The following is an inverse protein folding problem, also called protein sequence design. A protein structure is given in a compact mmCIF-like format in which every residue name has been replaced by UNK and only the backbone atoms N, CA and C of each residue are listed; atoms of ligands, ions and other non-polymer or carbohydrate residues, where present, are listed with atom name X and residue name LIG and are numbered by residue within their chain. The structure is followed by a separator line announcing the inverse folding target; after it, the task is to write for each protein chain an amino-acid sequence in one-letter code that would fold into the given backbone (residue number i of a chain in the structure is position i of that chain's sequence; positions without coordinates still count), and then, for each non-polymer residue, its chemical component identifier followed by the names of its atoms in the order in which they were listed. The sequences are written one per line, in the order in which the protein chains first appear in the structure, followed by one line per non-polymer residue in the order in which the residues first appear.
data_IF_834042080480
#
_entry.id   IF_834042080480
#
_cell.length_a   1.000
_cell.length_b   1.000
_cell.length_c   1.000
_cell.angle_alpha   90.00
_cell.angle_beta   90.00
_cell.angle_gamma   90.00
#
_symmetry.space_group_name_H-M   'P 1'
#
loop_
_entity.id
_entity.type
_entity.pdbx_description
1 polymer ?
#
# COMPACT_ATOMS: atom_id res chain seq x y z
N UNK A 1 5.45 23.85 19.40
CA UNK A 1 4.42 23.06 19.31
C UNK A 1 3.06 23.42 18.43
N UNK A 2 2.35 22.43 18.11
CA UNK A 2 1.23 23.11 16.78
C UNK A 2 0.28 24.17 17.92
N UNK A 3 -0.19 23.51 18.88
CA UNK A 3 -0.91 24.89 19.76
C UNK A 3 0.10 26.02 19.80
N UNK A 4 1.17 26.85 20.78
CA UNK A 4 1.78 27.52 20.59
C UNK A 4 1.51 28.29 18.67
N UNK A 5 2.29 27.79 17.75
CA UNK A 5 1.76 28.29 16.43
C UNK A 5 0.80 28.91 16.34
N UNK A 6 -0.73 28.29 16.80
CA UNK A 6 -2.02 28.29 16.36
C UNK A 6 -2.42 29.79 17.19
N UNK A 7 -1.82 29.81 18.51
CA UNK A 7 -1.79 31.03 19.47
C UNK A 7 -1.18 32.07 19.05
N UNK A 8 -0.19 32.14 18.14
CA UNK A 8 0.80 33.53 17.65
C UNK A 8 -0.12 33.47 16.53
N UNK A 9 -0.60 32.49 15.52
CA UNK A 9 -1.35 32.99 14.32
C UNK A 9 -2.63 33.83 14.48
N UNK A 10 -3.33 33.50 15.82
CA UNK A 10 -4.66 33.97 16.36
C UNK A 10 -4.11 35.49 17.05
N UNK A 11 -3.30 35.61 17.82
CA UNK A 11 -2.71 36.51 18.27
C UNK A 11 -1.97 37.74 17.62
N UNK A 12 -1.49 37.18 17.06
CA UNK A 12 -1.35 38.04 15.19
C UNK A 12 -2.23 38.58 14.82
N UNK A 13 -3.36 38.01 14.56
CA UNK A 13 -4.23 38.34 13.26
C UNK A 13 -3.85 37.61 11.83
N UNK A 14 -3.15 36.46 12.17
CA UNK A 14 -2.59 36.53 10.64
C UNK A 14 -3.53 35.55 9.93
N UNK A 15 -3.21 35.79 8.72
CA UNK A 15 -3.99 34.68 7.54
C UNK A 15 -3.82 33.27 8.24
N UNK A 16 -5.11 33.05 7.78
CA UNK A 16 -5.18 31.62 7.96
C UNK A 16 -6.09 30.84 6.70
N UNK A 17 -5.59 29.85 6.19
CA UNK A 17 -5.92 29.40 4.94
C UNK A 17 -7.32 28.81 4.95
N UNK A 18 -8.06 28.48 4.58
CA UNK A 18 -9.59 28.24 4.57
C UNK A 18 -9.58 26.77 4.42
N UNK A 19 -8.76 25.85 4.46
CA UNK A 19 -8.89 24.54 4.38
C UNK A 19 -9.23 24.08 6.08
N UNK A 20 -8.14 25.27 6.90
CA UNK A 20 -8.74 24.90 8.23
C UNK A 20 -9.56 25.69 8.75
N UNK A 21 -10.22 26.58 8.24
CA UNK A 21 -10.89 27.23 8.96
C UNK A 21 -12.29 26.58 8.38
N UNK A 22 -12.59 25.58 7.13
CA UNK A 22 -13.50 25.11 7.39
C UNK A 22 -13.28 23.46 7.90
N UNK A 23 -12.72 23.29 8.84
CA UNK A 23 -12.29 21.84 9.94
C UNK A 23 -11.39 21.25 9.44
N UNK A 24 -10.36 21.21 7.86
CA UNK A 24 -9.82 20.50 7.77
C UNK A 24 -8.34 20.54 9.10
N UNK A 25 -7.58 19.28 9.01
CA UNK A 25 -6.52 19.16 10.27
C UNK A 25 -5.26 19.82 9.55
N UNK A 26 -5.11 19.43 8.18
CA UNK A 26 -4.06 20.29 7.10
C UNK A 26 -4.37 20.86 5.64
N UNK A 27 -4.22 22.08 5.77
CA UNK A 27 -4.06 22.03 4.19
C UNK A 27 -3.20 21.21 3.37
N UNK A 28 -3.91 20.74 2.32
CA UNK A 28 -3.62 19.70 1.22
C UNK A 28 -3.88 19.37 0.22
N UNK A 29 -3.47 18.43 -0.67
CA UNK A 29 -4.20 18.21 -1.94
C UNK A 29 -6.26 17.84 -1.74
N UNK A 30 -6.76 17.94 -2.38
CA UNK A 30 -8.17 17.98 -2.18
C UNK A 30 -8.76 16.44 -2.02
N UNK A 31 -8.25 15.79 -3.07
CA UNK A 31 -8.37 14.05 -3.20
C UNK A 31 -6.74 13.37 -3.01
N UNK A 32 -6.33 13.66 -1.74
CA UNK A 32 -5.15 13.10 -0.91
C UNK A 32 -5.64 11.75 -0.51
N UNK A 33 -4.66 10.85 -1.73
CA UNK A 33 -5.08 9.21 -0.96
C UNK A 33 -4.44 8.84 0.42
N UNK A 34 -3.65 10.13 0.89
CA UNK A 34 -2.84 9.34 1.92
C UNK A 34 -3.80 10.40 3.32
N UNK A 35 -4.88 11.07 3.01
CA UNK A 35 -5.74 11.62 4.36
C UNK A 35 -6.63 10.48 4.89
N UNK A 36 -6.53 10.75 6.40
CA UNK A 36 -7.72 10.06 7.09
C UNK A 36 -9.12 10.06 6.73
N UNK A 37 -9.85 9.36 6.80
CA UNK A 37 -10.64 9.30 6.48
C UNK A 37 -12.34 10.77 6.98
N UNK A 38 -11.64 11.25 8.19
CA UNK A 38 -12.87 12.48 8.39
C UNK A 38 -11.98 13.61 8.00
N UNK A 39 -10.89 13.79 7.48
CA UNK A 39 -10.72 14.73 6.24
C UNK A 39 -11.06 14.60 5.23
N UNK A 40 -10.80 13.41 4.95
CA UNK A 40 -11.63 12.91 3.68
C UNK A 40 -13.29 13.54 3.40
N UNK A 41 -14.19 13.27 4.46
CA UNK A 41 -15.48 13.45 4.58
C UNK A 41 -15.58 15.21 4.42
N UNK A 42 -15.10 15.84 5.63
CA UNK A 42 -14.83 17.29 5.17
C UNK A 42 -14.55 17.67 4.01
N UNK A 43 -13.86 17.21 3.33
CA UNK A 43 -13.23 17.86 1.89
C UNK A 43 -14.32 17.61 1.15
N UNK A 44 -14.88 16.39 0.83
CA UNK A 44 -16.01 16.11 0.10
C UNK A 44 -17.05 16.96 0.35
N UNK A 45 -17.89 17.21 1.82
CA UNK A 45 -18.51 18.05 2.30
C UNK A 45 -18.38 19.19 1.85
N UNK A 46 -17.26 20.40 1.66
CA UNK A 46 -17.16 21.63 1.77
C UNK A 46 -16.76 21.54 0.61
N UNK A 47 -16.36 20.90 -0.70
CA UNK A 47 -15.88 20.83 -2.42
C UNK A 47 -16.59 20.10 -3.04
N UNK A 48 -17.61 20.24 -2.81
CA UNK A 48 -18.41 18.66 -3.14
C UNK A 48 -18.22 18.69 -4.82
N UNK A 49 -18.25 20.20 -5.84
CA UNK A 49 -18.50 19.86 -7.34
C UNK A 49 -16.67 19.42 -7.65
N UNK A 50 -15.75 20.33 -7.04
CA UNK A 50 -14.26 19.67 -7.56
C UNK A 50 -14.40 18.15 -6.94
N UNK A 51 -14.75 18.06 -5.69
CA UNK A 51 -14.81 15.87 -5.28
C UNK A 51 -15.85 15.38 -6.95
N UNK A 52 -16.67 16.00 -6.99
CA UNK A 52 -17.39 15.22 -8.06
C UNK A 52 -17.00 14.82 -9.48
N UNK A 53 -16.27 15.52 -9.98
CA UNK A 53 -15.65 15.94 -11.23
C UNK A 53 -14.07 15.07 -11.12
N UNK A 54 -13.60 15.04 -10.14
CA UNK A 54 -12.42 13.85 -9.92
C UNK A 54 -13.29 12.23 -9.41
N UNK A 55 -14.38 12.21 -9.04
CA UNK A 55 -15.13 10.77 -8.98
C UNK A 55 -15.48 10.27 -10.00
N UNK A 56 -16.22 11.47 -11.23
CA UNK A 56 -16.25 11.23 -12.44
C UNK A 56 -15.29 9.94 -13.47
N UNK A 57 -13.97 11.55 -13.14
CA UNK A 57 -12.77 10.46 -13.92
C UNK A 57 -12.54 9.17 -13.24
N UNK A 58 -13.26 9.04 -12.00
CA UNK A 58 -12.31 7.89 -11.26
C UNK A 58 -13.49 6.61 -12.02
N UNK A 59 -14.19 6.75 -12.19
CA UNK A 59 -16.00 5.98 -12.46
C UNK A 59 -15.02 6.13 -14.17
N UNK A 60 -15.10 7.03 -15.24
CA UNK A 60 -14.78 7.04 -16.48
C UNK A 60 -13.66 5.82 -16.63
N UNK A 61 -12.41 6.63 -15.80
CA UNK A 61 -11.49 5.06 -15.76
C UNK A 61 -11.68 3.86 -15.64
N UNK A 62 -12.04 3.61 -14.66
CA UNK A 62 -12.19 1.81 -13.80
C UNK A 62 -13.85 1.41 -14.62
N UNK A 63 -14.81 2.08 -15.22
CA UNK A 63 -15.43 1.31 -16.32
C UNK A 63 -14.64 0.56 -17.66
N UNK A 64 -13.90 0.70 -18.11
CA UNK A 64 -12.92 0.35 -18.68
C UNK A 64 -12.48 -1.67 -18.34
N UNK A 65 -12.83 -1.60 -16.79
CA UNK A 65 -12.24 -2.93 -16.30
C UNK A 65 -13.40 -3.84 -15.92
N UNK A 66 -14.88 -3.75 -16.86
CA UNK A 66 -15.69 -4.13 -16.66
C UNK A 66 -16.95 -3.85 -14.91
N UNK A 67 -16.51 -3.16 -14.52
CA UNK A 67 -17.32 -2.89 -13.24
C UNK A 67 -18.59 -3.22 -13.58
N UNK A 68 -19.88 -3.11 -13.15
CA UNK A 68 -21.18 -3.21 -12.87
C UNK A 68 -21.20 -1.80 -12.64
N UNK A 69 -22.43 -0.91 -12.61
CA UNK A 69 -22.31 0.64 -12.29
C UNK A 69 -22.65 0.21 -10.84
N UNK A 70 -22.84 -0.78 -10.04
CA UNK A 70 -23.65 -1.07 -8.87
C UNK A 70 -21.84 -1.26 -8.11
N UNK A 71 -21.34 -2.03 -8.88
CA UNK A 71 -19.55 -2.27 -8.55
C UNK A 71 -18.37 -1.00 -8.26
N UNK A 72 -19.34 -0.42 -9.47
CA UNK A 72 -18.04 0.97 -9.48
C UNK A 72 -18.71 2.38 -8.66
N UNK A 73 -19.87 2.27 -8.23
CA UNK A 73 -20.30 3.36 -7.30
C UNK A 73 -20.23 2.39 -6.01
N UNK A 74 -20.03 1.50 -5.35
CA UNK A 74 -19.55 0.76 -4.45
C UNK A 74 -17.91 0.98 -4.26
N UNK A 75 -16.99 0.68 -5.40
CA UNK A 75 -15.62 1.26 -5.58
C UNK A 75 -15.54 2.35 -4.80
N UNK A 76 -16.13 3.10 -5.90
CA UNK A 76 -16.21 4.79 -5.08
C UNK A 76 -16.54 5.23 -3.78
N UNK A 77 -17.61 4.55 -3.41
CA UNK A 77 -18.23 4.75 -1.78
C UNK A 77 -17.15 4.35 -1.08
N UNK A 78 -16.80 3.18 -1.05
CA UNK A 78 -16.21 2.67 0.33
C UNK A 78 -14.00 3.08 -0.17
N UNK A 79 -14.23 3.85 -1.40
CA UNK A 79 -12.80 4.48 -1.43
C UNK A 79 -12.03 3.55 -1.80
N UNK A 80 -12.46 3.10 -3.27
CA UNK A 80 -11.45 1.67 -3.33
C UNK A 80 -10.49 2.32 -3.80
N UNK A 81 -10.03 3.49 -4.87
CA UNK A 81 -9.38 4.21 -5.23
C UNK A 81 -8.37 4.50 -4.31
N UNK A 82 -8.41 4.67 -3.52
CA UNK A 82 -7.65 5.06 -2.21
C UNK A 82 -7.04 3.80 -1.56
N UNK A 83 -7.18 2.79 -1.86
CA UNK A 83 -6.37 1.54 -1.86
C UNK A 83 -4.97 1.46 -2.20
N UNK A 84 -4.67 2.23 -2.96
CA UNK A 84 -2.91 2.70 -3.82
C UNK A 84 -2.20 2.82 -2.54
N UNK A 85 -2.63 3.36 -1.47
CA UNK A 85 -1.91 3.75 0.06
C UNK A 85 -1.81 2.50 0.79
N UNK A 86 -2.22 1.69 0.78
CA UNK A 86 -2.03 0.10 1.14
C UNK A 86 -1.83 -0.98 0.45
N UNK A 87 -2.30 -0.61 -0.30
CA UNK A 87 -1.39 -1.63 -1.66
C UNK A 87 -2.77 -2.55 -1.94
N UNK A 88 -3.62 -2.24 -1.27
CA UNK A 88 -5.32 -3.05 -1.61
C UNK A 88 -5.42 -2.78 -2.67
N UNK A 89 -6.17 -3.97 -3.39
CA UNK A 89 -6.85 -3.81 -4.59
C UNK A 89 -6.32 -3.13 -5.57
N UNK A 90 -4.77 -2.89 -5.69
CA UNK A 90 -4.03 -2.65 -7.35
C UNK A 90 -4.20 -3.89 -8.22
N UNK A 91 -4.54 -4.88 -7.98
CA UNK A 91 -4.79 -5.74 -8.92
C UNK A 91 -6.40 -6.65 -8.78
N UNK A 92 -6.81 -5.65 -8.54
CA UNK A 92 -8.38 -6.76 -8.21
C UNK A 92 -8.52 -7.41 -6.86
N UNK A 93 -9.47 -7.86 -6.78
CA UNK A 93 -10.05 -8.93 -4.62
C UNK A 93 -8.89 -10.44 -5.46
N UNK A 94 -7.94 -9.96 -5.89
CA UNK A 94 -7.31 -11.35 -5.93
C UNK A 94 -5.85 -11.07 -5.16
N UNK A 95 -6.18 -12.01 -3.44
CA UNK A 95 -5.56 -12.51 -2.67
C UNK A 95 -4.30 -12.96 -3.69
N UNK A 96 -2.95 -12.68 -3.52
CA UNK A 96 -1.77 -13.31 -4.10
C UNK A 96 -0.92 -13.40 -3.16
N UNK A 97 -0.84 -13.36 -1.52
CA UNK A 97 -0.13 -13.17 -0.82
C UNK A 97 -1.43 -13.58 0.74
N UNK A 98 -0.75 -14.87 1.01
CA UNK A 98 -1.61 -15.24 2.48
C UNK A 98 -0.48 -15.18 3.72
N UNK A 99 -0.94 -15.05 4.68
CA UNK A 99 -0.40 -15.54 5.88
C UNK A 99 -1.31 -16.34 6.49
N UNK A 100 -0.51 -17.27 7.51
CA UNK A 100 -1.24 -18.08 8.85
C UNK A 100 -0.53 -18.48 9.68
N UNK A 101 -0.62 -17.95 10.79
CA UNK A 101 0.34 -18.43 12.30
C UNK A 101 -0.63 -19.79 12.72
N UNK A 102 0.09 -21.01 13.21
CA UNK A 102 -0.36 -22.44 13.00
C UNK A 102 0.51 -23.12 14.25
N UNK A 103 0.07 -23.71 15.65
CA UNK A 103 1.31 -24.23 16.00
C UNK A 103 2.63 -23.67 16.36
N UNK A 104 3.00 -22.45 15.98
CA UNK A 104 4.65 -21.73 16.09
C UNK A 104 4.82 -22.11 14.89
N UNK A 105 4.27 -22.13 14.08
CA UNK A 105 4.74 -21.70 12.42
C UNK A 105 3.84 -20.56 11.84
N UNK A 106 4.99 -20.11 11.15
CA UNK A 106 4.16 -19.25 9.89
C UNK A 106 3.97 -19.69 8.96
N UNK A 107 2.89 -19.56 8.19
CA UNK A 107 2.85 -20.46 6.49
C UNK A 107 2.18 -19.14 6.05
N UNK A 108 3.66 -18.79 4.63
CA UNK A 108 3.13 -18.01 3.75
C UNK A 108 3.14 -18.53 2.36
N UNK A 109 1.73 -18.00 1.77
CA UNK A 109 1.33 -18.83 1.13
C UNK A 109 1.14 -17.17 -0.35
N UNK A 110 2.20 -17.60 -2.02
CA UNK A 110 2.19 -16.30 -2.80
C UNK A 110 1.70 -17.60 -3.95
N UNK A 111 0.53 -16.68 -4.92
CA UNK A 111 -0.27 -17.07 -5.47
C UNK A 111 0.08 -16.34 -6.76
N UNK A 112 -0.18 -16.69 -8.13
CA UNK A 112 0.54 -15.62 -9.58
C UNK A 112 1.35 -14.32 -9.16
N UNK A 113 2.76 -14.75 -8.16
CA UNK A 113 3.30 -13.96 -8.20
C UNK A 113 3.57 -12.86 -9.54
N UNK A 114 3.38 -11.68 -9.27
CA UNK A 114 3.87 -10.86 -10.30
C UNK A 114 5.22 -10.82 -10.84
N UNK A 115 5.78 -11.09 -9.87
CA UNK A 115 7.58 -11.20 -10.16
C UNK A 115 8.38 -12.12 -9.20
N UNK A 116 9.31 -12.59 -10.16
CA UNK A 116 10.10 -13.68 -9.60
C UNK A 116 10.47 -13.34 -7.56
N UNK A 117 9.48 -14.56 -6.97
CA UNK A 117 9.62 -14.03 -5.65
C UNK A 117 11.23 -14.63 -5.60
N UNK A 118 12.40 -15.44 -6.10
CA UNK A 118 13.41 -16.05 -5.72
C UNK A 118 14.55 -14.83 -5.83
N UNK A 119 14.10 -13.79 -6.59
CA UNK A 119 15.22 -13.01 -7.08
C UNK A 119 14.87 -11.95 -5.84
N UNK A 120 13.77 -11.58 -5.58
CA UNK A 120 13.27 -10.74 -4.30
C UNK A 120 13.63 -11.32 -3.12
N UNK A 121 13.65 -12.97 -3.11
CA UNK A 121 14.53 -13.63 -1.45
C UNK A 121 15.63 -13.20 -1.56
N UNK A 122 16.95 -13.05 -2.55
CA UNK A 122 18.13 -12.90 -2.55
C UNK A 122 18.22 -11.29 -1.40
N UNK A 123 17.58 -10.35 -1.25
CA UNK A 123 17.32 -9.24 -0.62
C UNK A 123 16.97 -9.60 0.91
N UNK A 124 16.99 -10.80 1.32
CA UNK A 124 16.33 -11.51 2.75
C UNK A 124 17.85 -12.72 3.06
N UNK A 125 18.00 -12.12 4.26
CA UNK A 125 18.60 -13.09 5.25
C UNK A 125 17.94 -14.22 5.59
N UNK A 126 18.01 -15.37 4.88
CA UNK A 126 17.62 -16.39 5.09
C UNK A 126 18.72 -17.67 5.44
N UNK A 127 19.24 -17.22 5.78
CA UNK A 127 20.60 -18.24 6.92
C UNK A 127 20.01 -17.81 8.17
N UNK A 128 19.72 -16.87 8.54
CA UNK A 128 19.28 -16.26 9.81
C UNK A 128 17.62 -17.08 10.43
N UNK A 129 17.21 -17.05 9.43
CA UNK A 129 16.27 -17.68 9.57
C UNK A 129 15.38 -18.87 8.43
N UNK A 130 15.54 -20.22 8.72
CA UNK A 130 15.81 -21.02 7.65
C UNK A 130 14.45 -20.73 7.37
N UNK A 131 13.92 -21.38 6.22
CA UNK A 131 12.67 -21.02 5.33
C UNK A 131 12.60 -22.78 4.50
N UNK A 132 11.50 -23.54 5.07
CA UNK A 132 10.72 -24.37 4.05
C UNK A 132 10.23 -23.94 3.02
N UNK A 133 10.50 -24.35 1.86
CA UNK A 133 9.87 -23.47 0.33
C UNK A 133 9.79 -24.79 0.03
N UNK A 134 7.89 -24.82 -0.79
CA UNK A 134 7.30 -25.51 -1.24
C UNK A 134 6.80 -25.05 -2.20
N UNK A 135 7.67 -25.44 -3.66
CA UNK A 135 7.21 -25.24 -5.09
C UNK A 135 5.91 -25.35 -5.69
N UNK A 136 4.89 -24.64 -6.45
CA UNK A 136 3.76 -25.49 -6.90
C UNK A 136 3.77 -24.52 -8.41
N UNK A 137 2.77 -25.27 -9.16
CA UNK A 137 2.47 -24.87 -10.45
C UNK A 137 1.92 -23.33 -10.81
N UNK A 138 1.63 -22.56 -9.41
CA UNK A 138 1.06 -21.14 -9.33
C UNK A 138 1.42 -20.60 -8.19
N UNK A 139 2.64 -20.47 -7.39
CA UNK A 139 3.30 -20.15 -6.89
C UNK A 139 4.28 -21.07 -6.12
N UNK A 140 4.53 -20.33 -4.50
CA UNK A 140 4.75 -21.01 -3.28
C UNK A 140 4.52 -20.90 -2.08
N UNK A 141 4.74 -21.85 -1.39
CA UNK A 141 4.20 -21.64 -0.09
C UNK A 141 5.67 -22.41 1.33
N UNK A 142 6.02 -20.77 1.75
CA UNK A 142 6.91 -20.74 2.65
C UNK A 142 6.65 -21.22 4.14
N UNK A 143 7.69 -21.86 4.74
CA UNK A 143 6.79 -22.08 6.27
C UNK A 143 8.34 -21.98 7.32
N UNK A 144 8.24 -20.89 8.34
CA UNK A 144 9.26 -20.48 9.26
C UNK A 144 8.63 -20.59 10.40
N UNK A 145 9.81 -20.79 11.04
CA UNK A 145 9.64 -20.93 12.83
C UNK A 145 9.01 -19.53 13.68
N UNK A 146 7.73 -19.60 14.27
CA UNK A 146 7.61 -18.24 15.11
C UNK A 146 8.44 -18.00 15.88
N UNK A 147 8.93 -19.03 16.54
CA UNK A 147 10.25 -18.55 17.65
C UNK A 147 11.25 -17.84 17.22
N UNK A 148 11.88 -18.27 15.56
CA UNK A 148 12.98 -17.44 15.22
C UNK A 148 12.35 -16.27 14.76
N UNK A 149 11.28 -16.45 13.99
CA UNK A 149 11.05 -15.13 13.57
C UNK A 149 10.42 -13.69 14.64
N UNK A 150 10.64 -14.40 16.00
CA UNK A 150 10.64 -13.24 17.35
C UNK A 150 11.83 -13.25 17.70
N UNK A 151 12.74 -14.04 17.76
CA UNK A 151 14.29 -13.94 18.30
C UNK A 151 14.69 -12.92 16.57
N UNK A 152 14.13 -13.37 15.67
CA UNK A 152 14.60 -12.23 14.97
C UNK A 152 13.76 -11.62 14.09
N UNK A 153 13.36 -10.26 14.44
CA UNK A 153 11.85 -9.37 14.08
C UNK A 153 12.11 -8.56 12.93
N UNK A 154 13.51 -7.91 12.54
CA UNK A 154 14.02 -7.68 11.45
C UNK A 154 14.13 -8.48 10.19
N UNK A 155 14.62 -9.35 10.42
CA UNK A 155 14.98 -10.55 9.40
C UNK A 155 13.27 -10.62 8.96
N UNK A 156 12.43 -11.54 10.08
CA UNK A 156 11.44 -12.09 9.83
C UNK A 156 10.69 -11.09 9.14
N UNK A 157 11.04 -9.77 9.09
CA UNK A 157 9.85 -8.28 8.84
C UNK A 157 10.01 -8.20 6.72
N UNK A 158 12.21 -8.43 6.73
CA UNK A 158 12.19 -8.37 5.69
C UNK A 158 11.98 -9.48 4.56
N UNK A 159 11.80 -10.45 5.11
CA UNK A 159 11.86 -12.06 4.31
C UNK A 159 9.83 -11.43 4.21
N UNK A 160 9.22 -11.39 4.79
CA UNK A 160 7.47 -11.19 4.29
C UNK A 160 8.06 -9.90 3.62
N UNK A 161 8.48 -8.70 3.68
CA UNK A 161 8.24 -7.63 2.67
C UNK A 161 8.73 -8.45 1.21
N UNK A 162 9.36 -8.95 1.11
CA UNK A 162 10.40 -9.44 0.19
C UNK A 162 8.94 -10.44 -1.05
N UNK A 163 8.44 -11.47 -0.26
CA UNK A 163 7.74 -11.80 -0.68
C UNK A 163 6.31 -11.53 -1.00
N UNK A 164 5.71 -10.44 -0.28
CA UNK A 164 4.94 -9.34 -0.67
C UNK A 164 5.49 -8.23 -1.79
N UNK A 165 6.34 -8.04 -1.99
CA UNK A 165 6.87 -7.14 -3.07
C UNK A 165 6.52 -8.51 -4.19
N UNK A 166 7.40 -9.63 -4.58
CA UNK A 166 7.11 -10.48 -5.09
C UNK A 166 5.39 -10.60 -5.72
N UNK A 167 4.90 -11.13 -4.62
CA UNK A 167 3.16 -11.12 -5.27
C UNK A 167 3.01 -9.83 -5.69
N UNK A 168 2.94 -8.91 -5.41
CA UNK A 168 2.21 -7.34 -5.54
C UNK A 168 3.08 -6.22 -6.94
N UNK A 169 4.49 -6.91 -7.54
CA UNK A 169 5.36 -6.11 -8.08
C UNK A 169 4.49 -5.61 -9.15
N UNK A 170 4.48 -4.24 -9.24
CA UNK A 170 3.82 -3.61 -10.43
C UNK A 170 4.80 -2.89 -11.82
N UNK A 171 6.08 -2.89 -11.28
CA UNK A 171 7.22 -3.19 -12.24
C UNK A 171 7.47 -1.50 -12.26
N UNK A 172 7.30 -0.69 -11.10
CA UNK A 172 6.87 0.85 -10.83
C UNK A 172 8.48 1.53 -10.68
N UNK A 173 9.60 0.32 -10.49
CA UNK A 173 11.36 0.75 -10.51
C UNK A 173 11.20 1.07 -8.82
N UNK A 174 10.55 1.88 -8.27
CA UNK A 174 10.77 2.66 -7.09
C UNK A 174 12.02 1.80 -6.16
N UNK A 175 11.68 0.97 -6.03
CA UNK A 175 12.83 0.23 -5.89
C UNK A 175 14.25 0.03 -5.70
N UNK A 176 14.51 -0.01 -6.65
CA UNK A 176 15.74 0.59 -7.62
C UNK A 176 15.77 1.67 -7.38
N UNK A 177 15.42 2.63 -7.48
CA UNK A 177 15.59 4.28 -7.69
C UNK A 177 15.56 4.53 -5.96
N UNK A 178 15.17 3.94 -5.13
CA UNK A 178 15.82 4.14 -3.75
C UNK A 178 16.86 3.17 -3.09
N UNK A 179 17.54 2.25 -3.69
CA UNK A 179 18.32 1.32 -3.67
C UNK A 179 19.92 1.90 -3.80
N UNK A 180 20.06 2.62 -2.49
CA UNK A 180 21.35 3.35 -1.91
C UNK A 180 22.89 2.41 -2.49
N UNK A 181 22.58 1.13 -2.18
CA UNK A 181 23.55 0.20 -2.45
C UNK A 181 23.78 -0.21 -3.90
N UNK A 182 22.75 0.33 -4.98
CA UNK A 182 22.73 -0.37 -6.13
C UNK A 182 22.28 -2.06 -6.13
N UNK A 183 21.74 -2.67 -5.65
CA UNK A 183 21.45 -3.66 -5.70
C UNK A 183 20.55 -4.55 -5.69
N UNK A 184 19.41 -3.52 -6.01
CA UNK A 184 18.20 -4.01 -6.97
C UNK A 184 18.05 -3.16 -8.39
N UNK A 185 17.67 -4.23 -9.33
CA UNK A 185 17.91 -3.66 -10.88
C UNK A 185 16.94 -3.95 -11.33
N UNK A 186 15.86 -3.60 -12.43
CA UNK A 186 15.15 -3.98 -13.24
C UNK A 186 15.46 -3.85 -14.72
N UNK A 187 15.77 -5.32 -15.57
CA UNK A 187 15.74 -5.96 -16.83
C UNK A 187 14.87 -5.97 -16.93
N UNK A 188 14.28 -4.99 -18.30
CA UNK A 188 12.61 -5.97 -19.41
C UNK A 188 11.34 -5.82 -18.23
N UNK A 189 11.25 -5.17 -17.01
CA UNK A 189 10.05 -5.17 -16.15
C UNK A 189 10.54 -6.17 -15.24
N UNK A 190 11.29 -6.99 -14.96
CA UNK A 190 11.76 -8.35 -13.63
C UNK A 190 12.51 -7.05 -13.61
N UNK A 191 12.84 -7.98 -12.13
CA UNK A 191 13.74 -7.82 -11.01
C UNK A 191 15.03 -8.54 -10.71
N UNK A 192 16.11 -8.19 -10.88
CA UNK A 192 17.51 -9.17 -11.28
C UNK A 192 18.30 -8.14 -9.88
#
# INVERSE_FOLDING_TARGET
TSAEIWLYIYSYNLFINRAYIKGNSRAGCLLCPMSGGCSDYIRRYNYTENVDSFIDIIKYKNSWDSYSEAELHSYVTSGGWDNRRSGRGIEGNVLKYKETTTEGKITIEIMNPSSDWKEWLKTADITTIPLKIEENSNGATFVLSEKDVKAHPTVGKIIRQSLKKAAYCVGCRVCEANCKGGHIHFENGKVI
#
